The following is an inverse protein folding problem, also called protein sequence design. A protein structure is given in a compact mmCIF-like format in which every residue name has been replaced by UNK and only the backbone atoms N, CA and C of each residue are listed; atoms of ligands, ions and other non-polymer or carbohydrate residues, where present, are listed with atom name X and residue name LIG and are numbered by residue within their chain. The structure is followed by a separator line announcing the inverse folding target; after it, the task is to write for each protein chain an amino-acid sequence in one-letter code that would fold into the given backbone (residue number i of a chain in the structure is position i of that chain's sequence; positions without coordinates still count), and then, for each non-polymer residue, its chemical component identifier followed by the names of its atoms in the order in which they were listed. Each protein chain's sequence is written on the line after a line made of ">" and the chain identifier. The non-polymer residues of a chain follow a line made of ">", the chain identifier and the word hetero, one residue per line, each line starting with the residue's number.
data_IF_927366479424
#
_entry.id   IF_927366479424
#
_cell.length_a   1.000
_cell.length_b   1.000
_cell.length_c   1.000
_cell.angle_alpha   90.00
_cell.angle_beta   90.00
_cell.angle_gamma   90.00
#
_symmetry.space_group_name_H-M   'P 1'
#
loop_
_entity.id
_entity.type
_entity.pdbx_description
1 polymer ?
#
# COMPACT_ATOMS: atom_id res chain seq x y z
N UNK A 1 -14.93 -1.26 3.68
CA UNK A 1 -14.68 -0.12 4.41
C UNK A 1 -13.63 -0.20 5.51
N UNK A 2 -13.30 0.71 5.66
CA UNK A 2 -11.97 1.06 6.80
C UNK A 2 -12.45 1.73 7.75
N UNK A 3 -12.56 1.62 9.11
CA UNK A 3 -12.80 1.83 10.36
C UNK A 3 -11.56 2.43 11.51
N UNK A 4 -11.42 3.47 11.72
CA UNK A 4 -10.54 3.76 12.21
C UNK A 4 -10.79 4.41 13.50
N UNK A 5 -9.70 4.61 14.54
CA UNK A 5 -9.53 5.36 15.78
C UNK A 5 -9.21 6.70 15.21
N UNK A 6 -10.01 7.84 15.16
CA UNK A 6 -9.46 9.23 15.19
C UNK A 6 -7.61 9.72 15.45
N UNK A 7 -6.87 9.93 14.64
CA UNK A 7 -5.48 10.04 14.91
C UNK A 7 -4.69 9.04 15.00
N UNK A 8 -5.15 7.35 15.32
CA UNK A 8 -4.32 6.58 15.20
C UNK A 8 -3.48 5.99 14.28
N UNK A 9 -2.30 5.65 14.08
CA UNK A 9 -1.29 4.88 13.75
C UNK A 9 -1.73 4.17 12.25
N UNK A 10 -2.66 3.45 12.42
CA UNK A 10 -3.34 3.03 10.94
C UNK A 10 -3.71 4.13 9.68
N UNK A 11 -4.39 4.83 10.94
CA UNK A 11 -5.22 6.04 10.13
C UNK A 11 -4.50 6.35 9.33
N UNK A 12 -3.03 7.56 9.96
CA UNK A 12 -2.19 8.29 9.79
C UNK A 12 -1.38 7.66 8.34
N UNK A 13 -1.34 6.03 8.89
CA UNK A 13 -0.03 5.27 7.61
C UNK A 13 -1.03 5.15 6.66
N UNK A 14 -2.61 4.79 6.35
CA UNK A 14 -2.59 4.84 5.24
C UNK A 14 -3.32 6.17 4.51
N UNK A 15 -3.08 7.05 5.19
CA UNK A 15 -3.25 8.82 4.72
C UNK A 15 -1.41 8.96 3.80
N UNK A 16 -0.49 8.73 4.50
CA UNK A 16 0.93 8.70 4.08
C UNK A 16 1.13 7.94 3.35
N UNK A 17 0.75 6.62 2.88
CA UNK A 17 0.77 6.28 2.09
C UNK A 17 -0.11 6.11 0.68
N UNK A 18 -1.68 6.82 0.85
CA UNK A 18 -1.91 7.30 -0.26
C UNK A 18 -1.44 8.85 -0.81
N UNK A 19 -0.78 9.60 0.03
CA UNK A 19 -0.35 10.86 -0.30
C UNK A 19 1.09 10.72 -1.21
N UNK A 20 1.68 9.96 -1.10
CA UNK A 20 3.25 9.32 -0.83
C UNK A 20 2.62 8.93 -2.71
N UNK A 21 1.88 7.98 -2.76
CA UNK A 21 1.77 7.70 -4.34
C UNK A 21 1.47 8.79 -5.41
N UNK A 22 0.50 10.13 -4.72
CA UNK A 22 0.28 10.78 -5.42
C UNK A 22 1.07 11.45 -5.63
N UNK A 23 2.46 12.00 -4.55
CA UNK A 23 3.58 13.05 -5.07
C UNK A 23 4.52 11.99 -5.81
N UNK A 24 4.44 10.53 -5.96
CA UNK A 24 5.28 9.67 -6.70
C UNK A 24 5.00 8.86 -7.50
N UNK A 25 5.22 9.43 -8.94
CA UNK A 25 4.72 8.61 -10.08
C UNK A 25 5.29 7.29 -10.56
N UNK A 26 6.54 7.57 -9.78
CA UNK A 26 7.21 6.17 -9.96
C UNK A 26 7.05 4.60 -9.20
N UNK A 27 6.42 5.63 -7.46
CA UNK A 27 5.58 4.53 -6.77
C UNK A 27 4.47 3.90 -6.72
N UNK A 28 3.35 4.70 -7.64
CA UNK A 28 2.42 4.62 -8.01
C UNK A 28 2.59 3.53 -9.57
N UNK A 29 3.53 3.60 -10.24
CA UNK A 29 3.86 2.66 -11.22
C UNK A 29 3.90 1.27 -10.82
N UNK A 30 4.99 1.55 -9.81
CA UNK A 30 5.32 -0.22 -9.33
C UNK A 30 4.21 -0.72 -8.16
N UNK A 31 3.56 0.29 -8.00
CA UNK A 31 2.21 -0.64 -7.18
C UNK A 31 1.07 -1.28 -7.98
N UNK A 32 1.35 -0.47 -9.01
CA UNK A 32 0.25 -1.01 -10.15
C UNK A 32 0.83 -1.65 -10.70
N UNK A 33 1.77 -2.65 -10.98
CA UNK A 33 2.58 -3.34 -11.48
C UNK A 33 2.61 -4.72 -10.57
N UNK A 34 2.58 -3.86 -9.26
CA UNK A 34 2.16 -5.32 -8.04
C UNK A 34 1.15 -5.59 -8.39
N UNK A 35 0.22 -4.91 -8.45
CA UNK A 35 -1.32 -5.17 -8.12
C UNK A 35 -1.58 -6.49 -9.15
N UNK A 36 -1.18 -5.63 -10.37
CA UNK A 36 -1.41 -6.45 -11.41
C UNK A 36 -0.72 -8.32 -11.81
N UNK A 37 0.27 -8.22 -10.99
CA UNK A 37 0.81 -9.59 -10.98
C UNK A 37 0.19 -10.11 -9.55
N UNK A 38 -0.10 -9.60 -9.06
CA UNK A 38 -0.48 -10.57 -7.66
C UNK A 38 -1.96 -10.75 -7.96
N UNK A 39 -2.88 -10.00 -8.61
CA UNK A 39 -4.55 -10.19 -8.92
C UNK A 39 -3.96 -11.64 -9.98
N UNK A 40 -3.24 -12.02 -11.08
CA UNK A 40 -3.08 -13.09 -11.42
C UNK A 40 -2.70 -14.09 -11.13
N UNK A 41 -1.49 -14.21 -9.94
CA UNK A 41 -0.90 -14.79 -8.84
C UNK A 41 -1.96 -15.64 -8.12
N UNK A 42 -3.33 -14.51 -7.69
CA UNK A 42 -3.41 -14.91 -6.49
C UNK A 42 -5.20 -14.83 -7.01
N UNK A 43 -5.75 -15.34 -7.81
CA UNK A 43 -6.57 -14.66 -8.89
C UNK A 43 -8.03 -15.34 -7.56
N UNK A 44 -7.66 -16.16 -6.78
CA UNK A 44 -8.51 -16.80 -6.02
C UNK A 44 -8.13 -16.87 -4.43
N UNK A 45 -6.82 -16.62 -4.50
CA UNK A 45 -6.77 -16.24 -2.81
C UNK A 45 -6.81 -14.86 -2.55
N UNK A 46 -7.39 -14.24 -1.69
CA UNK A 46 -7.63 -13.14 -1.35
C UNK A 46 -6.59 -12.67 -0.66
N UNK A 47 -6.70 -13.52 0.32
CA UNK A 47 -5.49 -13.65 1.75
C UNK A 47 -4.10 -13.50 1.39
N UNK A 48 -3.78 -14.44 0.20
CA UNK A 48 -2.36 -14.05 -0.22
C UNK A 48 -1.86 -13.15 -0.70
N UNK A 49 -3.32 -12.35 -1.68
CA UNK A 49 -3.03 -11.37 -2.47
C UNK A 49 -2.81 -10.20 -1.34
N UNK A 50 -3.58 -10.32 -0.32
CA UNK A 50 -3.13 -8.87 0.51
C UNK A 50 -1.77 -8.90 1.40
N UNK A 51 -1.63 -10.37 1.87
CA UNK A 51 -0.18 -10.54 2.41
C UNK A 51 1.06 -9.96 1.46
N UNK A 52 1.09 -10.36 0.32
CA UNK A 52 2.37 -10.12 -0.67
C UNK A 52 1.78 -8.95 -1.05
N UNK A 53 1.14 -7.96 -0.91
CA UNK A 53 1.62 -6.11 -0.89
C UNK A 53 2.37 -5.92 0.68
N UNK A 54 1.96 -6.62 1.80
CA UNK A 54 2.39 -5.74 2.80
C UNK A 54 3.67 -5.49 2.55
N UNK A 55 4.73 -6.34 2.11
CA UNK A 55 6.26 -5.47 2.32
C UNK A 55 6.38 -4.45 1.27
N UNK A 56 5.79 -4.23 0.03
CA UNK A 56 5.47 -2.81 -0.20
C UNK A 56 5.03 -1.66 0.16
N UNK A 57 3.82 -1.98 0.85
CA UNK A 57 3.09 -0.71 1.71
C UNK A 57 4.13 -0.43 2.25
N UNK A 58 4.95 -1.39 3.35
CA UNK A 58 5.44 -0.68 4.30
C UNK A 58 7.08 -0.19 3.70
N UNK A 59 8.06 -0.93 2.36
CA UNK A 59 8.89 0.09 1.88
C UNK A 59 8.09 1.48 1.72
N UNK A 60 7.04 2.19 1.49
CA UNK A 60 6.22 3.14 1.12
C UNK A 60 6.46 4.05 2.25
N UNK A 61 5.61 3.62 3.12
CA UNK A 61 5.35 3.94 4.59
C UNK A 61 6.68 4.11 4.84
N UNK A 62 8.04 3.85 4.93
CA UNK A 62 9.38 3.62 5.33
C UNK A 62 9.86 5.37 4.99
N UNK A 63 9.03 5.10 3.43
CA UNK A 63 10.03 6.72 2.53
C UNK A 63 9.41 7.72 2.88
N UNK A 64 8.00 7.55 3.12
CA UNK A 64 7.42 8.45 3.26
C UNK A 64 7.56 8.99 4.67
N UNK A 65 8.11 8.54 5.56
CA UNK A 65 8.14 9.33 7.03
C UNK A 65 9.82 9.79 7.33
N UNK A 66 10.65 9.42 5.91
CA UNK A 66 12.13 9.59 5.92
C UNK A 66 11.76 11.22 5.09
N UNK A 67 10.78 11.44 4.42
CA UNK A 67 10.70 12.60 3.45
C UNK A 67 9.98 14.23 4.43
#
# INVERSE_FOLDING_TARGET
>A
MHIYIYNSDEWRNNILFRDFLISHEWARKEYRELKERLAITYAFDRVSYTKAKAPFIRKILELARIQ
#
